data_IF_922913235043
#
_entry.id   IF_922913235043
#
_cell.length_a   1.000
_cell.length_b   1.000
_cell.length_c   1.000
_cell.angle_alpha   90.00
_cell.angle_beta   90.00
_cell.angle_gamma   90.00
#
_symmetry.space_group_name_H-M   'P 1'
#
loop_
_entity.id
_entity.type
_entity.pdbx_description
1 polymer ?
#
# COMPACT_ATOMS: atom_id res chain seq x y z
N UNK A 1 55.30 -33.63 -26.12
CA UNK A 1 53.61 -33.60 -25.64
C UNK A 1 53.77 -33.48 -23.78
N UNK A 2 53.32 -32.43 -23.27
CA UNK A 2 53.62 -32.74 -22.03
C UNK A 2 52.72 -33.13 -21.26
N UNK A 3 53.39 -34.87 -20.28
CA UNK A 3 52.60 -35.80 -20.05
C UNK A 3 52.78 -35.67 -18.04
N UNK A 4 51.33 -34.74 -18.01
CA UNK A 4 51.24 -34.41 -16.24
C UNK A 4 51.26 -35.60 -15.75
N UNK A 5 51.09 -36.92 -15.87
CA UNK A 5 51.23 -38.18 -15.11
C UNK A 5 52.67 -38.68 -14.71
N UNK A 6 53.87 -38.15 -16.02
CA UNK A 6 54.68 -38.72 -15.60
C UNK A 6 56.12 -38.39 -14.55
N UNK A 7 55.36 -36.06 -14.71
CA UNK A 7 55.49 -35.53 -13.48
C UNK A 7 55.29 -35.97 -12.36
N UNK A 8 53.75 -36.17 -12.34
CA UNK A 8 53.54 -36.20 -10.45
C UNK A 8 53.99 -37.34 -10.44
N UNK A 9 54.47 -38.68 -11.22
CA UNK A 9 54.88 -40.23 -10.69
C UNK A 9 56.46 -39.54 -10.31
N UNK A 10 57.19 -38.35 -10.56
CA UNK A 10 58.47 -38.37 -10.75
C UNK A 10 58.79 -37.42 -9.30
N UNK A 11 57.84 -36.57 -9.19
CA UNK A 11 58.08 -35.94 -7.83
C UNK A 11 57.70 -36.29 -6.82
N UNK A 12 56.63 -37.74 -6.54
CA UNK A 12 56.18 -38.66 -5.32
C UNK A 12 57.58 -39.43 -5.59
N UNK A 13 58.38 -39.87 -6.11
CA UNK A 13 59.72 -40.72 -6.13
C UNK A 13 60.60 -39.92 -5.64
N UNK A 14 60.53 -38.90 -6.10
CA UNK A 14 61.49 -37.79 -5.27
C UNK A 14 60.95 -37.28 -3.43
N UNK A 15 59.93 -37.21 -3.96
CA UNK A 15 59.00 -36.82 -2.24
C UNK A 15 59.28 -37.72 -1.23
N UNK A 16 59.39 -39.59 -1.50
CA UNK A 16 59.44 -40.59 -1.16
C UNK A 16 60.83 -41.31 -0.37
N UNK A 17 61.89 -40.77 -1.95
CA UNK A 17 63.08 -41.47 -2.37
C UNK A 17 63.96 -40.43 -1.40
N UNK A 18 64.35 -39.21 -2.20
CA UNK A 18 65.11 -38.18 -2.15
C UNK A 18 65.18 -37.20 -1.03
N UNK A 19 64.24 -37.39 0.20
CA UNK A 19 63.90 -36.12 1.07
C UNK A 19 64.30 -37.16 2.38
N UNK A 20 64.71 -36.49 3.40
CA UNK A 20 64.70 -36.73 4.81
C UNK A 20 63.31 -36.94 4.92
N UNK A 21 63.11 -37.96 6.55
CA UNK A 21 61.95 -37.74 6.85
C UNK A 21 61.56 -36.41 7.88
N UNK A 22 62.53 -36.01 8.29
CA UNK A 22 62.35 -34.54 8.99
C UNK A 22 61.68 -33.62 7.99
N UNK A 23 62.52 -33.46 7.07
CA UNK A 23 61.85 -32.56 5.66
C UNK A 23 60.36 -32.58 4.96
N UNK A 24 60.25 -34.33 5.02
CA UNK A 24 59.01 -34.94 4.45
C UNK A 24 57.74 -34.41 5.55
N UNK A 25 57.92 -34.24 6.68
CA UNK A 25 57.03 -34.20 7.78
C UNK A 25 56.63 -32.73 7.88
N UNK A 26 57.87 -31.41 7.26
CA UNK A 26 57.72 -30.06 7.23
C UNK A 26 57.05 -29.69 5.82
N UNK A 27 57.51 -30.61 5.24
CA UNK A 27 56.58 -30.16 3.97
C UNK A 27 55.30 -30.72 3.45
N UNK A 28 54.79 -31.79 4.48
CA UNK A 28 53.11 -32.20 4.32
C UNK A 28 52.58 -31.01 5.47
N UNK A 29 52.85 -30.57 6.85
CA UNK A 29 53.09 -29.41 7.47
C UNK A 29 52.22 -28.66 6.70
N UNK A 30 53.50 -27.88 5.87
CA UNK A 30 52.94 -26.89 4.71
C UNK A 30 51.68 -27.24 3.55
N UNK A 31 51.97 -28.15 3.08
CA UNK A 31 50.91 -28.41 2.02
C UNK A 31 49.38 -28.58 3.11
N UNK A 32 49.41 -28.91 4.35
CA UNK A 32 48.41 -28.81 5.09
C UNK A 32 47.60 -27.88 5.45
N UNK A 33 48.72 -26.57 5.99
CA UNK A 33 48.73 -25.51 6.27
C UNK A 33 47.78 -24.40 4.86
N UNK A 34 48.69 -25.21 3.96
CA UNK A 34 48.18 -24.12 2.60
C UNK A 34 46.90 -24.42 2.03
N UNK A 35 46.73 -25.90 2.04
CA UNK A 35 45.12 -26.34 1.60
C UNK A 35 44.25 -25.75 2.80
N UNK A 36 44.26 -25.82 4.11
CA UNK A 36 43.64 -25.23 5.21
C UNK A 36 43.41 -23.69 4.77
N UNK A 37 44.26 -22.61 4.39
CA UNK A 37 44.03 -21.19 4.04
C UNK A 37 43.49 -21.31 2.58
N UNK A 38 43.77 -22.67 1.88
CA UNK A 38 42.84 -21.87 0.31
C UNK A 38 41.64 -22.11 0.61
N UNK A 39 41.12 -23.39 1.83
CA UNK A 39 40.11 -23.84 2.37
C UNK A 39 38.97 -22.56 2.59
N UNK A 40 39.63 -21.99 3.59
CA UNK A 40 39.03 -20.60 4.17
C UNK A 40 38.99 -19.67 3.68
N UNK A 41 39.91 -19.47 2.59
CA UNK A 41 39.97 -18.49 1.64
C UNK A 41 38.62 -18.65 0.85
N UNK A 42 38.57 -19.86 -0.37
CA UNK A 42 37.67 -20.23 -1.03
C UNK A 42 35.82 -20.29 0.16
N UNK A 43 35.95 -20.57 1.28
CA UNK A 43 35.05 -20.17 2.29
C UNK A 43 34.42 -19.17 2.26
N UNK A 44 35.50 -17.73 2.35
CA UNK A 44 35.08 -16.18 2.87
C UNK A 44 34.91 -16.46 1.70
N UNK A 45 35.26 -16.63 0.16
CA UNK A 45 35.20 -15.65 -0.85
C UNK A 45 33.03 -16.00 -1.27
N UNK A 46 32.53 -17.64 -1.42
CA UNK A 46 31.46 -18.04 -1.26
C UNK A 46 30.39 -17.69 -0.33
N UNK A 47 31.25 -17.22 1.29
CA UNK A 47 30.43 -16.53 1.76
C UNK A 47 29.79 -15.16 1.72
N UNK A 48 31.20 -14.50 1.36
CA UNK A 48 31.02 -12.97 0.24
C UNK A 48 29.64 -13.44 -0.52
N UNK A 49 29.73 -13.48 -1.58
CA UNK A 49 28.97 -13.86 -2.91
C UNK A 49 27.54 -14.61 -2.13
N UNK A 50 27.42 -15.28 -1.38
CA UNK A 50 25.79 -15.95 -0.94
C UNK A 50 25.75 -14.86 0.35
N UNK A 51 25.88 -14.04 1.15
CA UNK A 51 25.15 -13.97 2.33
C UNK A 51 25.95 -12.73 2.60
N UNK A 52 26.54 -11.05 1.62
CA UNK A 52 26.69 -10.42 1.77
C UNK A 52 26.49 -9.68 0.91
N UNK A 53 25.49 -8.90 1.14
CA UNK A 53 24.99 -8.18 0.06
C UNK A 53 25.66 -7.22 -1.09
N UNK A 54 26.71 -6.71 -0.83
CA UNK A 54 28.39 -5.89 -1.20
C UNK A 54 28.54 -6.48 -2.42
N UNK A 55 28.33 -8.01 -2.43
CA UNK A 55 28.77 -8.63 -3.23
C UNK A 55 28.16 -8.67 -4.75
N UNK A 56 26.62 -7.77 -4.59
CA UNK A 56 26.05 -7.30 -6.06
C UNK A 56 26.36 -5.70 -5.81
N UNK A 57 26.71 -5.36 -5.01
CA UNK A 57 27.40 -4.16 -5.30
C UNK A 57 28.70 -4.08 -6.36
N UNK A 58 29.31 -4.78 -6.09
CA UNK A 58 30.57 -5.01 -6.86
C UNK A 58 30.44 -5.44 -8.57
N UNK A 59 29.43 -5.74 -9.43
CA UNK A 59 28.57 -5.54 -10.17
C UNK A 59 28.08 -4.00 -10.39
N UNK A 60 28.23 -3.35 -10.95
CA UNK A 60 27.68 -2.15 -11.59
C UNK A 60 26.63 -2.10 -12.61
N UNK A 61 26.56 -3.51 -12.78
CA UNK A 61 24.56 -3.26 -13.29
C UNK A 61 23.87 -3.28 -12.47
N UNK A 62 23.62 -3.14 -10.90
CA UNK A 62 23.31 -3.18 -10.06
C UNK A 62 22.78 -1.74 -9.30
N UNK A 63 23.90 -0.67 -9.94
CA UNK A 63 24.15 -0.03 -9.04
C UNK A 63 22.85 1.16 -8.33
N UNK A 64 21.47 0.92 -10.00
CA UNK A 64 20.25 2.13 -9.46
C UNK A 64 19.38 1.20 -8.72
N UNK A 65 19.67 -0.31 -8.91
CA UNK A 65 18.60 -0.93 -8.00
C UNK A 65 19.08 -1.53 -6.65
N UNK A 66 20.28 -1.10 -6.75
CA UNK A 66 21.07 -1.70 -5.19
C UNK A 66 21.03 -0.09 -4.23
N UNK A 67 21.08 0.79 -4.89
CA UNK A 67 20.66 2.44 -4.63
C UNK A 67 18.95 2.36 -3.97
N UNK A 68 18.34 1.79 -4.64
CA UNK A 68 16.45 1.63 -4.39
C UNK A 68 16.33 0.78 -3.38
N UNK A 69 17.26 -0.25 -3.46
CA UNK A 69 17.20 -1.84 -2.26
C UNK A 69 17.15 -0.76 -0.83
N UNK A 70 18.19 -0.09 -0.61
CA UNK A 70 18.96 0.13 0.24
C UNK A 70 17.87 1.30 0.56
N UNK A 71 16.86 2.40 0.26
CA UNK A 71 16.19 3.07 0.50
C UNK A 71 15.29 2.60 0.57
N UNK A 72 14.46 1.22 0.56
CA UNK A 72 13.53 0.59 0.58
C UNK A 72 12.97 -0.06 2.19
N UNK A 73 12.03 -0.77 2.27
CA UNK A 73 11.76 -1.43 3.55
C UNK A 73 12.53 -2.62 3.59
N UNK A 74 12.97 -3.14 2.90
CA UNK A 74 13.72 -4.33 2.74
C UNK A 74 15.35 -4.04 2.97
N UNK A 75 15.93 -3.35 3.08
CA UNK A 75 17.22 -2.80 2.87
C UNK A 75 18.13 -3.26 4.34
N UNK A 76 17.56 -4.42 4.69
CA UNK A 76 18.59 -5.22 5.65
C UNK A 76 18.44 -6.68 5.59
N UNK A 77 18.04 -6.74 4.36
CA UNK A 77 17.81 -8.79 4.00
C UNK A 77 18.35 -8.82 2.81
N UNK A 78 19.10 -9.89 2.56
CA UNK A 78 20.15 -10.36 1.77
C UNK A 78 19.42 -10.27 0.23
N UNK A 79 20.03 -9.86 -0.62
CA UNK A 79 19.97 -10.12 -2.15
C UNK A 79 19.24 -11.39 -2.14
N UNK A 80 19.66 -12.40 -2.18
CA UNK A 80 19.63 -13.55 -2.34
C UNK A 80 17.99 -14.02 -1.81
N UNK A 81 18.10 -13.44 -0.78
CA UNK A 81 16.74 -14.15 -0.05
C UNK A 81 15.19 -14.00 -1.11
N UNK A 82 15.24 -12.91 -2.05
CA UNK A 82 14.45 -12.64 -2.83
C UNK A 82 15.52 -13.11 -4.39
N UNK A 83 16.28 -12.99 -4.68
CA UNK A 83 17.06 -13.20 -5.93
C UNK A 83 17.82 -14.58 -6.07
N UNK A 84 17.38 -15.70 -5.90
CA UNK A 84 17.85 -17.13 -5.83
C UNK A 84 18.80 -17.29 -7.29
N UNK A 85 19.80 -16.93 -7.64
CA UNK A 85 20.84 -18.04 -8.90
C UNK A 85 21.23 -19.22 -8.59
N UNK A 86 21.29 -20.21 -9.58
CA UNK A 86 22.09 -21.45 -9.25
C UNK A 86 23.10 -21.45 -9.09
N UNK A 87 24.15 -22.02 -8.17
CA UNK A 87 25.31 -21.56 -8.48
C UNK A 87 25.51 -22.31 -10.07
N UNK A 88 25.82 -22.58 -11.09
CA UNK A 88 25.64 -22.89 -12.55
C UNK A 88 25.90 -21.41 -13.12
N UNK A 89 24.61 -21.02 -12.82
CA UNK A 89 24.33 -19.45 -13.21
C UNK A 89 24.80 -17.98 -12.93
N UNK A 90 25.53 -18.18 -11.24
CA UNK A 90 26.61 -17.52 -10.74
C UNK A 90 28.07 -18.09 -11.15
N UNK A 91 28.21 -18.89 -11.56
CA UNK A 91 29.72 -19.51 -12.09
C UNK A 91 30.01 -18.53 -13.73
N UNK A 92 28.69 -18.71 -14.21
CA UNK A 92 28.78 -18.49 -15.66
C UNK A 92 28.65 -16.94 -16.19
N UNK A 93 28.10 -16.07 -14.71
CA UNK A 93 28.22 -14.61 -14.78
C UNK A 93 29.38 -14.31 -14.01
N UNK A 94 30.08 -14.64 -13.47
CA UNK A 94 31.17 -14.48 -12.68
C UNK A 94 32.09 -14.80 -13.78
N UNK A 95 32.57 -16.08 -14.71
CA UNK A 95 33.55 -15.96 -16.11
C UNK A 95 33.19 -14.68 -16.71
N UNK A 96 31.77 -14.94 -17.58
CA UNK A 96 31.56 -13.55 -18.11
C UNK A 96 31.86 -12.27 -17.66
N UNK A 97 31.74 -11.96 -16.45
CA UNK A 97 32.43 -10.67 -15.70
C UNK A 97 33.78 -10.80 -15.95
N UNK A 98 34.06 -11.15 -15.23
CA UNK A 98 35.86 -11.34 -15.26
C UNK A 98 36.95 -11.52 -16.36
N UNK A 99 36.30 -12.95 -17.36
CA UNK A 99 37.14 -12.98 -18.62
C UNK A 99 36.56 -12.29 -19.75
N UNK A 100 34.68 -11.94 -19.85
CA UNK A 100 34.49 -11.60 -21.27
C UNK A 100 34.04 -9.94 -21.09
N UNK A 101 34.46 -9.55 -20.17
CA UNK A 101 33.78 -8.28 -20.02
C UNK A 101 32.76 -7.76 -19.74
N UNK A 102 32.14 -8.44 -20.13
CA UNK A 102 30.40 -8.43 -19.81
C UNK A 102 30.37 -7.12 -19.00
N UNK A 103 29.51 -6.26 -19.17
CA UNK A 103 29.72 -5.21 -17.99
C UNK A 103 27.84 -4.60 -18.23
N UNK A 104 26.50 -5.16 -19.04
CA UNK A 104 25.43 -5.25 -18.41
C UNK A 104 24.88 -6.72 -18.63
N UNK A 105 23.38 -6.61 -18.30
CA UNK A 105 22.45 -7.66 -18.46
C UNK A 105 21.51 -7.16 -19.30
N UNK A 106 21.12 -7.73 -20.42
CA UNK A 106 19.66 -7.49 -20.94
C UNK A 106 18.47 -7.21 -19.61
N UNK A 107 17.91 -6.30 -20.01
CA UNK A 107 17.07 -6.02 -19.08
C UNK A 107 15.61 -6.93 -18.88
N UNK A 108 15.33 -7.15 -17.67
CA UNK A 108 14.11 -8.29 -17.50
C UNK A 108 13.11 -7.89 -17.48
N UNK A 109 12.93 -6.59 -17.82
CA UNK A 109 11.71 -5.78 -17.95
C UNK A 109 10.39 -6.75 -18.30
N UNK A 110 9.23 -6.65 -17.06
CA UNK A 110 7.77 -7.29 -17.48
C UNK A 110 7.96 -8.95 -16.74
N UNK A 111 9.14 -9.38 -16.94
CA UNK A 111 9.17 -11.22 -16.25
C UNK A 111 8.97 -10.66 -15.06
N UNK A 112 8.30 -12.48 -14.07
CA UNK A 112 8.44 -12.27 -12.88
C UNK A 112 9.59 -12.59 -12.77
N UNK A 113 10.95 -11.86 -11.74
CA UNK A 113 11.53 -12.16 -11.74
C UNK A 113 11.72 -12.75 -10.01
N UNK A 114 11.25 -12.17 -8.98
CA UNK A 114 10.93 -12.61 -8.11
C UNK A 114 9.18 -12.98 -7.79
N UNK A 115 9.22 -14.58 -8.15
CA UNK A 115 7.69 -15.39 -7.76
C UNK A 115 7.47 -14.89 -5.79
N UNK A 116 6.09 -14.50 -6.15
CA UNK A 116 5.35 -14.41 -5.04
C UNK A 116 5.46 -15.55 -3.51
N UNK A 117 5.66 -16.74 -3.80
CA UNK A 117 6.29 -18.07 -2.99
C UNK A 117 7.39 -17.39 -2.10
N UNK A 118 8.24 -16.67 -2.88
CA UNK A 118 9.71 -16.15 -2.02
C UNK A 118 8.84 -14.90 -1.13
N UNK A 119 8.06 -14.43 -1.01
CA UNK A 119 7.57 -12.89 -0.23
C UNK A 119 6.70 -13.98 0.77
N UNK A 120 5.86 -14.80 0.36
CA UNK A 120 5.03 -15.64 1.49
C UNK A 120 5.75 -16.36 2.29
N UNK A 121 7.21 -16.97 2.37
CA UNK A 121 7.92 -17.30 3.46
C UNK A 121 7.84 -16.66 4.60
N UNK A 122 8.10 -15.28 4.37
CA UNK A 122 8.21 -14.04 5.33
C UNK A 122 6.95 -13.47 5.71
N UNK A 123 6.14 -13.20 4.86
CA UNK A 123 4.87 -12.64 5.14
C UNK A 123 3.55 -13.52 5.42
N UNK A 124 3.58 -14.62 5.24
CA UNK A 124 2.72 -15.52 5.59
C UNK A 124 3.14 -16.70 5.92
N UNK A 125 3.82 -17.35 6.01
CA UNK A 125 4.61 -18.96 6.68
C UNK A 125 5.42 -18.13 7.86
N UNK A 126 5.77 -16.97 8.08
CA UNK A 126 6.43 -16.54 9.30
C UNK A 126 7.73 -17.20 9.47
N UNK A 127 8.84 -16.45 8.56
CA UNK A 127 10.10 -17.39 9.05
C UNK A 127 11.05 -16.84 10.38
N UNK A 128 11.35 -17.51 10.58
CA UNK A 128 12.30 -17.16 12.13
C UNK A 128 13.25 -16.45 12.11
N UNK A 129 14.45 -16.09 10.78
CA UNK A 129 14.83 -15.27 10.67
C UNK A 129 14.43 -13.70 10.34
N UNK A 130 13.40 -13.33 10.03
CA UNK A 130 12.59 -12.19 10.14
C UNK A 130 11.36 -12.39 10.84
N UNK A 131 11.12 -12.21 12.03
CA UNK A 131 10.30 -12.02 12.96
C UNK A 131 9.49 -10.49 12.91
N UNK A 132 9.97 -9.95 12.82
CA UNK A 132 9.64 -7.77 12.25
C UNK A 132 8.79 -7.98 10.93
N UNK A 133 8.76 -8.88 9.99
CA UNK A 133 7.89 -9.53 9.11
C UNK A 133 6.52 -9.16 8.93
N UNK A 134 5.66 -8.34 8.11
CA UNK A 134 4.25 -7.64 8.25
C UNK A 134 3.46 -9.23 7.67
N UNK A 135 2.84 -9.47 8.66
CA UNK A 135 1.68 -10.31 8.38
C UNK A 135 0.70 -10.08 7.58
N UNK A 136 0.25 -10.53 6.44
CA UNK A 136 -0.42 -10.01 5.19
C UNK A 136 -2.00 -10.97 5.65
N UNK A 137 -1.61 -11.84 6.65
CA UNK A 137 -3.04 -13.05 6.53
C UNK A 137 -4.01 -12.72 7.16
N UNK A 138 -4.24 -11.64 7.38
CA UNK A 138 -5.15 -10.65 8.27
C UNK A 138 -6.19 -9.44 7.11
N UNK A 139 -4.86 -9.30 5.94
CA UNK A 139 -5.58 -8.58 4.86
C UNK A 139 -6.57 -8.88 4.08
N UNK A 140 -7.90 -8.42 4.20
CA UNK A 140 -8.93 -8.58 2.86
C UNK A 140 -8.42 -7.85 1.76
N UNK A 141 -7.77 -7.38 1.65
CA UNK A 141 -7.08 -6.64 0.60
C UNK A 141 -6.44 -7.41 -0.53
N UNK A 142 -5.38 -8.60 0.59
CA UNK A 142 -4.69 -9.69 -0.02
C UNK A 142 -5.68 -10.52 -0.47
N UNK A 143 -6.37 -10.90 0.44
CA UNK A 143 -7.40 -12.27 0.86
C UNK A 143 -7.89 -11.62 -1.11
N UNK A 144 -8.39 -10.73 -1.32
CA UNK A 144 -9.74 -10.76 -2.67
C UNK A 144 -8.29 -10.43 -3.68
N UNK A 145 -7.25 -9.71 -3.81
CA UNK A 145 -6.00 -9.45 -5.21
C UNK A 145 -5.47 -10.92 -5.14
N UNK A 146 -4.45 -11.38 -4.05
CA UNK A 146 -3.51 -11.97 -4.13
C UNK A 146 -4.40 -13.68 -4.07
N UNK A 147 -5.04 -13.96 -3.45
CA UNK A 147 -5.46 -15.04 -2.99
C UNK A 147 -7.06 -15.72 -4.09
N UNK A 148 -7.64 -14.85 -4.44
CA UNK A 148 -9.01 -14.71 -5.20
C UNK A 148 -8.50 -14.55 -6.59
N UNK A 149 -8.37 -13.50 -6.58
CA UNK A 149 -7.45 -13.10 -8.56
C UNK A 149 -6.75 -13.49 -8.97
N UNK A 150 -5.90 -13.95 -7.85
CA UNK A 150 -4.55 -14.43 -7.91
C UNK A 150 -3.32 -13.52 -8.66
N UNK A 151 -3.40 -12.32 -8.26
CA UNK A 151 -2.41 -11.43 -8.92
C UNK A 151 -1.00 -11.59 -8.04
N UNK A 152 -0.07 -11.45 -9.13
CA UNK A 152 1.09 -11.61 -8.44
C UNK A 152 1.85 -10.54 -7.70
N UNK A 153 2.15 -10.64 -6.51
CA UNK A 153 2.93 -9.59 -5.70
C UNK A 153 3.67 -8.20 -6.30
N UNK A 154 4.45 -8.90 -7.31
CA UNK A 154 5.26 -7.78 -7.61
C UNK A 154 4.08 -7.07 -8.81
N UNK A 155 3.07 -7.68 -8.91
CA UNK A 155 2.04 -6.22 -10.08
C UNK A 155 2.34 -5.29 -9.46
N UNK A 156 1.96 -5.27 -7.70
CA UNK A 156 1.78 -3.90 -6.85
C UNK A 156 2.88 -4.08 -5.84
N UNK A 157 3.64 -4.37 -5.53
CA UNK A 157 4.81 -4.56 -4.62
C UNK A 157 6.07 -4.24 -5.47
N UNK A 158 6.46 -4.21 -6.36
CA UNK A 158 7.36 -4.41 -7.44
C UNK A 158 7.26 -3.46 -8.67
N UNK A 159 5.94 -2.70 -8.48
CA UNK A 159 6.17 -2.37 -10.09
C UNK A 159 7.45 -0.76 -10.59
N UNK A 160 7.75 -0.52 -9.55
CA UNK A 160 9.07 0.47 -9.61
C UNK A 160 10.25 -0.40 -9.12
N UNK A 161 10.91 -0.56 -9.55
CA UNK A 161 12.30 -1.40 -8.91
C UNK A 161 12.73 -1.40 -7.21
N UNK A 162 12.84 -2.51 -6.78
CA UNK A 162 12.89 -2.17 -5.43
C UNK A 162 11.84 -1.02 -4.45
N UNK A 163 10.75 -0.65 -5.14
CA UNK A 163 10.02 -0.21 -4.25
C UNK A 163 8.69 -0.71 -4.01
N UNK A 164 8.62 -1.37 -2.79
CA UNK A 164 7.58 -2.31 -2.44
C UNK A 164 6.38 -1.60 -1.79
N UNK A 165 6.53 -0.28 -0.95
CA UNK A 165 4.93 0.30 -1.13
C UNK A 165 4.71 1.38 -2.35
N UNK A 166 3.48 0.66 -2.46
CA UNK A 166 2.64 1.19 -3.43
C UNK A 166 2.45 2.85 -3.29
N UNK A 167 2.69 3.31 -4.83
CA UNK A 167 1.64 4.91 -4.38
C UNK A 167 0.13 5.01 -4.25
N UNK A 168 -0.56 5.93 -3.72
CA UNK A 168 -1.42 6.51 -3.84
C UNK A 168 -2.30 6.07 -4.36
N UNK A 169 -2.49 6.23 -5.53
CA UNK A 169 -2.91 6.13 -6.92
C UNK A 169 -2.70 4.94 -7.45
N UNK A 170 -1.72 3.62 -7.00
CA UNK A 170 -2.02 2.59 -7.76
C UNK A 170 -2.66 2.36 -8.19
N UNK A 171 -3.98 1.84 -7.26
CA UNK A 171 -5.38 1.57 -7.81
C UNK A 171 -5.87 1.56 -8.71
N UNK A 172 -5.66 2.42 -9.86
CA UNK A 172 -6.32 3.18 -10.65
C UNK A 172 -5.77 2.75 -12.26
N UNK A 173 -4.80 2.02 -11.81
CA UNK A 173 -3.90 0.88 -13.10
C UNK A 173 -4.69 0.02 -13.47
N UNK A 174 -5.73 -0.71 -12.50
CA UNK A 174 -6.72 -1.54 -12.72
C UNK A 174 -7.82 -1.25 -12.87
N UNK A 175 -8.25 -0.14 -11.46
CA UNK A 175 -9.91 0.12 -11.70
C UNK A 175 -9.88 1.48 -12.44
N UNK A 176 -9.76 1.30 -13.99
CA UNK A 176 -10.16 2.38 -14.54
C UNK A 176 -11.92 3.34 -14.07
N UNK A 177 -11.74 4.50 -14.23
CA UNK A 177 -12.16 4.97 -14.35
C UNK A 177 -12.77 5.49 -12.46
N UNK A 178 -12.07 5.08 -11.63
CA UNK A 178 -11.81 5.22 -10.27
C UNK A 178 -11.25 6.26 -9.92
N UNK A 179 -11.34 7.23 -10.41
CA UNK A 179 -10.67 8.20 -9.85
C UNK A 179 -11.88 9.25 -8.74
N UNK A 180 -10.89 9.13 -7.66
CA UNK A 180 -11.78 10.12 -6.82
C UNK A 180 -11.59 11.29 -7.28
N UNK A 181 -13.63 11.78 -7.43
CA UNK A 181 -14.12 13.62 -7.98
C UNK A 181 -13.79 14.78 -7.07
N UNK A 182 -12.93 15.76 -7.56
CA UNK A 182 -13.09 16.64 -6.41
C UNK A 182 -14.12 17.01 -5.43
N UNK A 183 -14.25 17.52 -4.78
CA UNK A 183 -15.77 18.19 -4.04
C UNK A 183 -15.50 19.85 -5.09
N UNK A 184 -16.79 19.79 -5.61
CA UNK A 184 -17.05 20.61 -6.79
C UNK A 184 -15.97 21.88 -6.59
N UNK A 185 -15.29 22.20 -7.51
CA UNK A 185 -14.35 23.58 -7.91
C UNK A 185 -15.22 24.92 -7.70
N UNK A 186 -16.33 24.87 -8.03
CA UNK A 186 -17.56 25.97 -8.05
C UNK A 186 -18.11 26.43 -7.03
N UNK A 187 -17.78 25.33 -5.64
CA UNK A 187 -18.17 25.17 -4.23
C UNK A 187 -16.90 25.69 -3.26
N UNK A 188 -16.11 26.78 -3.78
CA UNK A 188 -15.53 28.21 -3.22
C UNK A 188 -16.31 28.46 -2.43
N UNK A 189 -17.62 28.12 -1.99
CA UNK A 189 -18.33 28.61 -1.09
C UNK A 189 -17.86 29.04 0.57
N UNK A 190 -17.71 30.23 0.82
CA UNK A 190 -17.11 31.24 2.29
C UNK A 190 -18.49 30.17 3.10
N UNK A 191 -17.94 29.68 4.34
CA UNK A 191 -18.70 29.80 5.19
C UNK A 191 -19.44 31.41 5.86
N UNK A 192 -20.05 31.25 6.45
CA UNK A 192 -20.93 32.31 6.54
C UNK A 192 -19.97 33.43 7.09
N UNK A 193 -19.13 33.25 7.52
CA UNK A 193 -17.47 33.70 8.12
C UNK A 193 -15.92 34.19 6.85
N UNK A 194 -16.36 33.79 6.07
CA UNK A 194 -15.82 33.59 4.72
C UNK A 194 -14.39 32.98 4.65
N UNK A 195 -14.53 31.48 5.26
CA UNK A 195 -13.33 30.71 5.18
C UNK A 195 -13.70 29.90 3.53
N UNK A 196 -12.44 29.57 3.02
CA UNK A 196 -12.92 29.26 1.59
C UNK A 196 -13.03 27.40 2.12
N UNK A 197 -13.37 26.75 1.11
CA UNK A 197 -13.58 25.42 1.53
C UNK A 197 -12.64 24.17 0.57
N UNK A 198 -12.50 23.37 1.23
CA UNK A 198 -11.75 21.96 1.03
C UNK A 198 -10.37 21.73 0.16
N UNK A 199 -9.87 20.73 0.28
CA UNK A 199 -9.32 20.02 -0.76
C UNK A 199 -10.00 19.41 -1.64
N UNK A 200 -9.66 18.96 -2.99
CA UNK A 200 -10.36 18.44 -3.92
C UNK A 200 -10.01 16.67 -3.26
N UNK A 201 -11.18 16.02 -3.07
CA UNK A 201 -11.22 14.25 -2.43
C UNK A 201 -10.28 13.85 -3.95
N UNK A 202 -10.33 14.57 -5.51
CA UNK A 202 -9.53 13.83 -6.52
C UNK A 202 -8.32 13.77 -5.72
N UNK A 203 -7.24 14.34 -4.61
CA UNK A 203 -5.94 13.99 -4.09
C UNK A 203 -6.08 12.53 -3.25
N UNK A 204 -6.90 12.39 -2.61
CA UNK A 204 -6.82 11.40 -1.15
C UNK A 204 -6.18 10.10 -2.21
N UNK A 205 -5.43 9.34 -1.27
CA UNK A 205 -5.30 7.89 -1.42
C UNK A 205 -6.65 7.12 -1.30
N UNK A 206 -6.60 5.88 -1.92
CA UNK A 206 -7.84 5.12 -1.91
C UNK A 206 -8.13 4.53 -0.35
N UNK A 207 -6.79 4.09 0.03
CA UNK A 207 -7.11 3.62 1.32
C UNK A 207 -8.25 4.88 2.37
N UNK A 208 -7.94 5.86 1.83
CA UNK A 208 -8.36 6.87 3.23
C UNK A 208 -9.77 6.88 3.35
N UNK A 209 -9.97 6.14 2.16
CA UNK A 209 -12.17 5.91 1.89
C UNK A 209 -12.12 3.92 2.26
N UNK A 210 -11.85 3.54 1.02
CA UNK A 210 -11.89 1.80 1.42
C UNK A 210 -10.96 1.41 2.26
N UNK A 211 -11.52 0.21 2.84
CA UNK A 211 -10.84 -0.16 3.84
C UNK A 211 -11.46 -1.74 4.13
N UNK A 212 -10.14 -2.52 5.12
CA UNK A 212 -10.33 -4.34 5.04
C UNK A 212 -10.93 -4.35 6.23
N UNK A 213 -11.60 -3.26 7.14
CA UNK A 213 -12.55 -3.96 7.85
C UNK A 213 -14.09 -4.37 7.32
N UNK A 214 -14.76 -4.02 5.83
CA UNK A 214 -15.50 -4.60 5.19
C UNK A 214 -15.11 -5.50 4.41
N UNK A 215 -16.84 -6.20 4.52
CA UNK A 215 -16.42 -7.94 3.39
C UNK A 215 -16.23 -7.33 1.84
N UNK A 216 -17.05 -6.33 1.70
CA UNK A 216 -17.04 -5.85 0.25
C UNK A 216 -16.03 -4.87 -0.23
N UNK A 217 -15.35 -3.93 0.87
CA UNK A 217 -14.01 -3.20 0.93
C UNK A 217 -14.53 -1.92 0.41
N UNK A 218 -15.70 -1.41 0.63
CA UNK A 218 -16.58 -0.44 0.80
C UNK A 218 -16.25 0.75 1.97
N UNK A 219 -16.01 2.17 1.49
CA UNK A 219 -15.80 2.84 2.71
C UNK A 219 -16.90 2.28 3.53
N UNK A 220 -16.53 2.24 5.02
CA UNK A 220 -17.00 1.89 6.32
C UNK A 220 -17.50 3.69 6.73
N UNK A 221 -18.55 3.70 7.36
CA UNK A 221 -19.33 5.54 8.06
C UNK A 221 -17.78 5.83 8.81
N UNK A 222 -17.52 4.84 9.68
CA UNK A 222 -16.26 5.72 10.38
C UNK A 222 -14.69 6.06 9.75
N UNK A 223 -14.79 6.10 8.29
CA UNK A 223 -13.57 6.46 7.39
C UNK A 223 -13.63 7.55 6.82
N UNK A 224 -15.39 7.99 6.82
CA UNK A 224 -15.37 9.11 6.04
C UNK A 224 -15.26 10.07 7.58
N UNK A 225 -15.45 9.95 8.50
CA UNK A 225 -15.78 10.70 9.68
C UNK A 225 -14.38 11.12 10.47
N UNK A 226 -13.65 10.04 10.03
CA UNK A 226 -11.82 10.38 10.02
C UNK A 226 -11.65 11.93 10.10
N UNK A 227 -11.57 12.12 8.70
CA UNK A 227 -11.65 13.56 8.58
C UNK A 227 -13.05 14.54 8.71
N UNK A 228 -13.79 14.19 8.93
CA UNK A 228 -15.47 15.12 9.10
C UNK A 228 -15.89 14.68 10.25
N UNK A 229 -15.04 13.61 11.14
CA UNK A 229 -15.84 13.32 12.80
C UNK A 229 -15.37 14.12 13.83
N UNK A 230 -15.14 13.76 14.91
CA UNK A 230 -14.10 13.96 16.25
C UNK A 230 -13.02 13.12 16.69
N UNK A 231 -12.49 13.98 17.29
CA UNK A 231 -11.07 13.26 17.49
C UNK A 231 -11.51 11.70 17.89
N UNK A 232 -12.65 10.91 19.31
CA UNK A 232 -12.52 9.82 19.49
C UNK A 232 -12.46 9.26 18.38
N UNK A 233 -13.34 9.17 16.78
CA UNK A 233 -13.53 8.18 15.69
C UNK A 233 -11.88 8.32 14.63
N UNK A 234 -11.27 9.09 15.25
CA UNK A 234 -9.95 8.77 15.00
C UNK A 234 -9.33 8.21 15.35
N UNK A 235 -9.16 8.10 16.94
CA UNK A 235 -8.37 7.64 17.98
C UNK A 235 -8.51 5.86 17.59
N UNK A 236 -9.97 5.53 17.97
CA UNK A 236 -10.81 4.37 17.56
C UNK A 236 -10.24 3.54 16.08
N UNK A 237 -10.36 4.50 14.93
CA UNK A 237 -9.63 3.61 13.95
C UNK A 237 -7.93 3.43 13.95
N UNK A 238 -7.40 4.32 14.72
CA UNK A 238 -5.94 4.40 14.72
C UNK A 238 -5.84 3.30 15.63
N UNK A 239 -6.32 2.67 16.52
CA UNK A 239 -6.14 2.06 17.56
C UNK A 239 -6.39 0.48 16.81
N UNK A 240 -7.41 0.42 16.11
CA UNK A 240 -7.89 -0.74 15.33
C UNK A 240 -6.72 -1.38 14.99
N UNK A 241 -5.64 -0.88 13.96
CA UNK A 241 -4.62 -0.88 13.62
C UNK A 241 -4.22 -1.48 12.58
N UNK A 242 -5.40 -1.37 11.29
CA UNK A 242 -5.51 -2.40 10.11
C UNK A 242 -4.91 -1.07 9.30
N UNK A 243 -4.22 -1.97 7.49
CA UNK A 243 -3.62 -1.07 7.04
C UNK A 243 -4.18 0.08 6.28
N UNK A 244 -5.00 0.34 6.47
CA UNK A 244 -5.79 1.25 5.90
C UNK A 244 -5.94 2.91 6.66
N UNK A 245 -5.34 2.94 7.89
CA UNK A 245 -5.23 3.87 9.02
C UNK A 245 -3.41 3.87 9.19
N UNK A 246 -2.68 2.63 8.57
CA UNK A 246 -1.31 2.47 8.71
C UNK A 246 -0.63 3.09 7.87
N UNK A 247 -0.71 3.55 6.61
CA UNK A 247 -0.46 3.24 4.76
C UNK A 247 -1.73 4.57 4.60
N UNK A 248 -0.93 5.95 4.69
CA UNK A 248 -1.60 6.93 3.60
C UNK A 248 -2.63 7.45 4.77
N UNK A 249 -2.22 7.22 6.30
CA UNK A 249 -2.91 8.45 7.23
C UNK A 249 -3.47 9.86 6.48
N UNK A 250 -4.62 10.31 6.38
CA UNK A 250 -4.18 11.69 6.16
C UNK A 250 -3.50 12.82 6.97
N UNK A 251 -3.24 13.62 6.39
CA UNK A 251 -2.35 14.83 6.87
C UNK A 251 -3.51 15.87 7.84
N UNK A 252 -2.84 15.75 9.25
CA UNK A 252 -3.33 16.53 9.89
C UNK A 252 -3.88 17.99 9.18
N UNK A 253 -3.40 18.63 8.75
CA UNK A 253 -3.95 19.97 7.91
C UNK A 253 -5.39 19.55 6.79
N UNK A 254 -5.00 18.54 6.45
CA UNK A 254 -5.90 17.69 5.61
C UNK A 254 -7.50 17.61 6.38
N UNK A 255 -7.66 16.76 7.56
CA UNK A 255 -8.61 16.67 8.60
C UNK A 255 -8.49 17.90 9.04
N UNK A 256 -7.70 18.88 9.20
CA UNK A 256 -8.39 20.60 9.40
C UNK A 256 -9.21 21.38 8.37
N UNK A 257 -8.49 20.98 7.60
CA UNK A 257 -9.45 21.60 6.30
C UNK A 257 -11.23 21.04 6.00
N UNK A 258 -11.31 19.83 6.94
CA UNK A 258 -12.28 18.93 6.15
C UNK A 258 -13.70 19.49 6.97
N UNK A 259 -14.63 19.76 6.01
CA UNK A 259 -16.06 20.29 7.16
C UNK A 259 -16.67 19.62 7.97
N UNK A 260 -16.69 19.28 9.14
CA UNK A 260 -16.80 18.87 10.46
C UNK A 260 -18.54 18.80 10.89
N UNK A 261 -18.74 17.40 10.68
CA UNK A 261 -20.17 16.92 10.53
C UNK A 261 -20.56 16.91 11.70
N UNK A 262 -21.75 17.40 12.23
CA UNK A 262 -22.39 16.80 13.85
C UNK A 262 -23.46 16.47 13.30
N UNK A 263 -23.42 14.99 13.55
CA UNK A 263 -24.55 13.74 12.93
C UNK A 263 -24.86 13.78 14.57
N UNK A 264 -26.39 14.01 14.71
CA UNK A 264 -27.35 13.32 15.70
C UNK A 264 -27.51 12.11 15.71
N UNK A 265 -27.54 11.38 16.65
CA UNK A 265 -27.78 9.96 16.92
C UNK A 265 -28.83 9.15 16.43
N UNK A 266 -30.12 10.62 16.64
CA UNK A 266 -31.40 10.42 16.47
C UNK A 266 -31.67 10.77 14.85
N UNK A 267 -30.84 11.11 14.11
CA UNK A 267 -30.85 11.23 12.71
C UNK A 267 -30.90 10.53 11.56
N UNK A 268 -32.41 10.54 11.31
CA UNK A 268 -33.08 9.40 10.45
C UNK A 268 -32.29 8.56 9.15
N UNK A 269 -31.20 9.37 8.92
CA UNK A 269 -29.98 8.63 8.01
C UNK A 269 -29.47 8.27 8.93
N UNK A 270 -29.17 7.53 9.37
CA UNK A 270 -27.90 6.34 9.76
C UNK A 270 -26.95 5.51 9.20
N UNK A 271 -27.29 5.66 7.58
CA UNK A 271 -27.19 5.10 6.72
C UNK A 271 -25.70 5.25 6.47
N UNK A 272 -24.74 4.34 5.93
CA UNK A 272 -23.53 4.40 5.49
C UNK A 272 -23.82 5.73 4.71
N UNK A 273 -22.53 6.10 4.34
CA UNK A 273 -22.42 7.46 3.48
C UNK A 273 -22.66 7.25 2.49
N UNK A 274 -21.67 6.64 1.41
CA UNK A 274 -21.62 6.35 0.03
C UNK A 274 -23.32 5.68 -0.20
N UNK A 275 -24.15 5.28 0.39
CA UNK A 275 -25.78 5.46 -0.14
C UNK A 275 -26.07 6.75 -0.56
N UNK A 276 -25.36 7.92 -0.31
CA UNK A 276 -25.99 8.92 -0.79
C UNK A 276 -25.13 9.85 -1.47
N UNK A 277 -23.61 9.30 -0.75
CA UNK A 277 -22.29 10.05 -1.59
C UNK A 277 -21.62 9.01 -2.37
N UNK A 278 -21.34 9.58 -3.82
CA UNK A 278 -20.63 8.99 -4.36
C UNK A 278 -19.18 9.37 -5.05
N UNK A 279 -17.76 9.36 -4.04
CA UNK A 279 -16.55 9.91 -4.47
C UNK A 279 -16.23 9.97 -5.95
N UNK A 280 -16.54 8.73 -6.50
CA UNK A 280 -15.84 8.42 -7.54
C UNK A 280 -17.33 9.09 -8.92
N UNK A 281 -18.09 8.92 -8.98
CA UNK A 281 -18.98 9.95 -10.02
C UNK A 281 -19.39 11.50 -9.36
N UNK A 282 -19.80 11.42 -8.21
CA UNK A 282 -20.02 13.41 -7.87
C UNK A 282 -20.42 13.20 -6.57
N UNK A 283 -19.28 13.51 -5.43
CA UNK A 283 -18.83 13.32 -3.93
C UNK A 283 -20.10 13.93 -3.28
N UNK A 284 -20.99 14.41 -4.12
CA UNK A 284 -22.30 15.01 -2.67
C UNK A 284 -23.64 14.84 -4.31
N UNK A 285 -24.80 14.33 -3.45
CA UNK A 285 -26.03 13.58 -4.27
C UNK A 285 -26.49 15.22 -4.33
N UNK A 286 -27.39 15.16 -5.88
CA UNK A 286 -27.87 16.19 -6.00
C UNK A 286 -29.66 15.96 -5.08
N UNK A 287 -30.77 16.67 -4.94
CA UNK A 287 -31.60 17.12 -3.78
C UNK A 287 -32.94 16.01 -4.55
N UNK A 288 -32.69 16.01 -5.68
CA UNK A 288 -33.49 15.12 -6.70
C UNK A 288 -33.61 13.68 -6.56
N UNK A 289 -32.30 13.06 -5.86
CA UNK A 289 -31.99 11.69 -5.38
C UNK A 289 -32.89 11.78 -4.29
N UNK A 290 -33.18 12.15 -3.07
CA UNK A 290 -33.64 12.23 -2.14
C UNK A 290 -34.92 11.56 -2.57
N UNK A 291 -35.80 12.21 -3.16
CA UNK A 291 -36.95 11.48 -3.98
C UNK A 291 -37.26 10.61 -4.76
N UNK A 292 -36.41 10.38 -5.57
CA UNK A 292 -36.03 9.22 -6.80
C UNK A 292 -35.81 7.95 -5.84
N UNK A 293 -35.19 7.93 -4.62
CA UNK A 293 -34.31 6.85 -3.97
C UNK A 293 -35.32 6.45 -2.79
N UNK A 294 -35.32 7.31 -1.85
CA UNK A 294 -35.64 6.76 -0.52
C UNK A 294 -36.76 7.46 0.11
N UNK A 295 -37.31 8.98 -0.19
CA UNK A 295 -38.11 9.30 0.44
C UNK A 295 -39.19 9.89 -1.04
N UNK A 296 -39.95 8.72 -1.61
CA UNK A 296 -40.64 8.76 -3.06
C UNK A 296 -41.75 9.24 -2.41
N UNK A 297 -42.36 9.24 -1.29
CA UNK A 297 -43.76 9.69 -0.97
C UNK A 297 -43.94 10.83 0.00
N UNK A 298 -42.43 11.85 0.11
CA UNK A 298 -42.85 12.50 0.57
C UNK A 298 -43.19 14.18 0.34
N UNK A 299 -43.21 14.17 -1.11
CA UNK A 299 -44.09 14.73 -1.49
C UNK A 299 -45.51 15.51 -0.92
N UNK A 300 -45.99 14.09 -0.87
CA UNK A 300 -47.75 13.72 -0.26
C UNK A 300 -47.78 14.16 1.09
N UNK A 301 -46.44 14.34 1.79
CA UNK A 301 -46.63 14.46 3.09
C UNK A 301 -46.74 16.25 3.29
N UNK A 302 -47.81 16.35 4.82
CA UNK A 302 -47.84 17.81 4.61
C UNK A 302 -47.81 19.01 3.70
N UNK A 303 -46.93 20.04 3.65
CA UNK A 303 -47.00 20.55 2.60
C UNK A 303 -45.80 21.50 1.64
N UNK A 304 -45.17 19.55 1.47
CA UNK A 304 -43.85 19.71 0.86
C UNK A 304 -44.22 20.16 -0.65
N UNK A 305 -44.59 19.54 -1.52
CA UNK A 305 -44.84 20.11 -2.76
C UNK A 305 -45.47 21.06 -3.17
N UNK A 306 -46.15 22.06 -2.18
CA UNK A 306 -46.59 23.33 -2.36
C UNK A 306 -45.26 24.21 -2.39
N UNK A 307 -44.45 23.98 -1.30
CA UNK A 307 -42.71 24.27 -0.86
C UNK A 307 -41.97 24.35 -2.35
N UNK A 308 -42.24 23.02 -2.97
CA UNK A 308 -41.69 22.87 -4.45
C UNK A 308 -41.81 23.47 -5.71
N UNK A 309 -42.96 23.90 -5.53
CA UNK A 309 -43.83 25.19 -6.72
C UNK A 309 -43.31 26.02 -6.38
N UNK A 310 -43.18 26.90 -5.27
CA UNK A 310 -42.85 27.92 -4.91
C UNK A 310 -40.96 27.64 -4.80
N UNK A 311 -40.21 26.88 -5.67
CA UNK A 311 -38.83 27.44 -6.45
C UNK A 311 -38.43 27.02 -4.80
N UNK A 312 -38.69 26.66 -3.66
CA UNK A 312 -37.89 26.14 -2.88
C UNK A 312 -37.22 24.66 -2.86
N UNK A 313 -36.00 24.21 -2.53
CA UNK A 313 -35.46 23.22 -2.53
C UNK A 313 -35.15 22.91 -0.93
N UNK A 314 -35.49 21.20 -0.94
CA UNK A 314 -35.04 20.46 0.59
C UNK A 314 -34.61 21.11 1.67
N UNK A 315 -33.01 21.71 1.20
CA UNK A 315 -32.28 21.84 1.60
C UNK A 315 -32.40 23.43 1.70
N UNK A 316 -33.13 24.14 1.72
CA UNK A 316 -33.32 25.82 2.51
C UNK A 316 -34.13 25.40 3.66
N UNK A 317 -34.98 24.23 4.05
CA UNK A 317 -35.10 24.05 5.20
C UNK A 317 -34.77 22.88 6.00
N UNK A 318 -34.15 21.60 5.23
CA UNK A 318 -33.53 20.59 6.15
C UNK A 318 -32.21 20.38 6.09
N UNK A 319 -31.14 20.91 6.74
CA UNK A 319 -30.11 20.32 6.68
C UNK A 319 -29.32 19.14 6.80
N UNK A 320 -28.14 19.02 6.11
CA UNK A 320 -28.03 17.87 5.68
C UNK A 320 -27.38 17.11 6.88
N UNK A 321 -27.35 15.68 6.65
CA UNK A 321 -27.43 14.97 8.29
C UNK A 321 -28.02 15.27 9.28
N UNK A 322 -28.80 16.35 9.85
CA UNK A 322 -29.96 16.18 11.02
C UNK A 322 -31.26 15.94 10.28
N UNK A 323 -31.54 16.05 8.60
CA UNK A 323 -33.31 15.93 8.35
C UNK A 323 -34.11 16.87 9.05
N UNK A 324 -34.60 16.70 10.37
CA UNK A 324 -35.50 17.30 11.30
C UNK A 324 -35.48 18.54 11.15
N UNK A 325 -36.49 19.35 10.89
CA UNK A 325 -36.25 21.23 11.00
C UNK A 325 -36.86 21.00 12.51
N UNK A 326 -35.69 21.46 13.10
CA UNK A 326 -36.38 22.18 14.94
C UNK A 326 -37.41 22.91 15.12
N UNK A 327 -38.51 23.18 16.11
CA UNK A 327 -38.92 24.03 16.29
C UNK A 327 -38.52 25.76 15.97
N UNK A 328 -36.83 25.95 16.46
CA UNK A 328 -36.33 27.01 16.66
C UNK A 328 -36.09 26.77 15.37
N UNK A 329 -35.39 26.50 14.23
CA UNK A 329 -35.20 26.83 13.06
C UNK A 329 -36.12 26.83 12.33
N UNK A 330 -37.44 26.15 12.78
CA UNK A 330 -38.79 26.65 11.68
C UNK A 330 -39.66 27.84 12.23
N UNK A 331 -39.69 28.17 13.79
CA UNK A 331 -39.27 29.40 13.69
C UNK A 331 -38.89 31.12 13.27
N UNK A 332 -37.58 30.19 12.58
CA UNK A 332 -36.64 31.37 12.26
C UNK A 332 -36.96 31.66 10.81
N UNK A 333 -36.75 30.05 9.78
CA UNK A 333 -37.05 30.29 8.68
C UNK A 333 -38.06 30.09 8.00
N UNK A 334 -39.02 29.66 8.25
CA UNK A 334 -40.45 29.93 7.48
C UNK A 334 -41.14 30.69 8.05
N UNK A 335 -41.04 31.80 9.20
CA UNK A 335 -41.35 33.34 9.31
C UNK A 335 -40.85 34.11 7.61
N UNK A 336 -39.88 33.97 7.35
CA UNK A 336 -39.65 34.98 6.60
C UNK A 336 -40.65 34.83 5.45
N UNK A 337 -41.46 33.81 5.20
CA UNK A 337 -42.45 34.18 4.06
C UNK A 337 -43.81 34.08 4.36
N UNK A 338 -43.98 33.36 5.63
CA UNK A 338 -45.49 33.35 6.47
C UNK A 338 -45.64 32.96 7.94
N UNK A 339 -46.54 33.74 8.53
CA UNK A 339 -46.47 33.68 10.00
C UNK A 339 -46.34 32.48 10.59
N UNK A 340 -45.64 31.89 11.85
CA UNK A 340 -45.49 30.87 12.07
C UNK A 340 -46.18 29.97 12.08
N UNK A 341 -46.12 28.69 11.91
CA UNK A 341 -47.30 27.40 11.82
C UNK A 341 -46.44 26.17 12.42
N UNK A 342 -47.24 25.14 13.58
CA UNK A 342 -46.41 24.81 13.60
C UNK A 342 -46.54 23.46 12.42
N UNK A 343 -45.46 22.52 12.15
CA UNK A 343 -45.66 21.83 10.59
C UNK A 343 -46.43 20.16 11.41
N UNK A 344 -46.29 19.93 12.67
CA UNK A 344 -47.17 19.01 13.46
C UNK A 344 -48.77 19.24 12.69
N UNK A 345 -49.48 20.35 12.82
CA UNK A 345 -50.51 20.37 12.40
C UNK A 345 -50.79 20.18 11.05
N UNK A 346 -50.29 19.83 10.33
CA UNK A 346 -50.09 19.44 8.93
C UNK A 346 -49.58 17.95 8.29
N UNK A 347 -49.57 17.40 9.73
CA UNK A 347 -49.49 15.74 9.16
C UNK A 347 -50.79 15.31 9.62
N UNK A 348 -51.49 15.19 8.80
CA UNK A 348 -52.84 14.00 8.92
C UNK A 348 -52.42 12.74 9.31
#
# INVERSE_FOLDING_TARGET
MFNPISLVKKAMIWFSQGISTKARIVIMGILLLFSLAMLFAAYKINDYFENDPNACFACHVHDEANKQWAKSEHAGINCHECHHSTKKDQLIQMYRFAFMGQRSVAPRHGEVIVPRTLCLRCHWERDEKFPKAPDISKSRYHAKHVFNEKIECTKCHGYKTHKFTMEERYCVTCHLNKELQPHDAAMQTTDAKGNKACLPMGSLPCFNCHTDRTSDLMPGRKKCLFCHGGESVRQELIADGTIDVRHFQPKQETIQKAIKLKISANAAMQFHCYECHNPHVKARPDWNNCTTKCHKNVLNVGKHELHLQMNLTCKDCHKPHEWKVSPEQAKKDCVKCHEYKDPKNFLK
#
